data_IF_405957701514
#
_entry.id   IF_405957701514
#
_cell.length_a   1.000
_cell.length_b   1.000
_cell.length_c   1.000
_cell.angle_alpha   90.00
_cell.angle_beta   90.00
_cell.angle_gamma   90.00
#
_symmetry.space_group_name_H-M   'P 1'
#
loop_
_entity.id
_entity.type
_entity.pdbx_description
1 polymer ?
#
# COMPACT_ATOMS: atom_id res chain seq x y z
N UNK A 1 9.26 -19.99 17.35
CA UNK A 1 8.14 -18.78 17.12
C UNK A 1 8.08 -18.86 18.55
N UNK A 2 8.77 -17.80 19.33
CA UNK A 2 8.37 -17.65 20.88
C UNK A 2 7.31 -16.57 20.67
N UNK A 3 6.31 -16.45 21.62
CA UNK A 3 5.31 -15.87 22.09
C UNK A 3 5.51 -14.24 21.90
N UNK A 4 6.40 -13.53 21.99
CA UNK A 4 6.62 -12.40 22.19
C UNK A 4 7.27 -11.55 20.57
N UNK A 5 7.73 -12.74 19.95
CA UNK A 5 7.73 -12.47 18.32
C UNK A 5 6.49 -12.13 17.64
N UNK A 6 5.09 -12.81 18.17
CA UNK A 6 3.70 -12.88 18.11
C UNK A 6 3.35 -11.73 18.07
N UNK A 7 3.19 -11.43 19.37
CA UNK A 7 2.65 -10.37 20.18
C UNK A 7 3.59 -8.98 19.70
N UNK A 8 4.68 -9.05 18.82
CA UNK A 8 5.29 -7.79 18.35
C UNK A 8 4.80 -7.63 16.57
N UNK A 9 3.87 -8.68 15.91
CA UNK A 9 3.59 -9.08 14.97
C UNK A 9 2.32 -8.14 14.89
N UNK A 10 1.69 -8.98 15.88
CA UNK A 10 0.32 -8.33 16.21
C UNK A 10 -0.03 -7.38 16.43
N UNK A 11 0.65 -6.89 17.51
CA UNK A 11 0.82 -5.17 17.65
C UNK A 11 1.18 -4.35 16.15
N UNK A 12 2.35 -4.39 15.89
CA UNK A 12 2.44 -3.89 14.60
C UNK A 12 1.52 -3.98 13.30
N UNK A 13 0.66 -4.90 13.30
CA UNK A 13 -0.23 -5.02 12.11
C UNK A 13 -1.84 -4.08 12.78
N UNK A 14 -1.72 -4.10 13.99
CA UNK A 14 -2.93 -3.50 14.76
C UNK A 14 -2.70 -2.14 14.61
N UNK A 15 -1.61 -1.35 15.09
CA UNK A 15 -1.10 0.39 14.38
C UNK A 15 -1.19 0.08 13.60
N UNK A 16 -0.87 -0.16 12.10
CA UNK A 16 -0.53 -0.48 11.02
C UNK A 16 -2.10 -0.19 10.78
N UNK A 17 -3.31 -0.97 10.91
CA UNK A 17 -3.91 -1.14 10.60
C UNK A 17 -4.74 0.26 10.95
N UNK A 18 -4.64 0.94 12.13
CA UNK A 18 -4.86 1.90 12.73
C UNK A 18 -4.57 2.93 11.79
N UNK A 19 -3.52 3.17 11.35
CA UNK A 19 -3.01 4.10 10.46
C UNK A 19 -3.69 4.02 8.86
N UNK A 20 -4.09 3.01 8.66
CA UNK A 20 -4.86 2.61 7.48
C UNK A 20 -6.00 2.95 7.38
N UNK A 21 -6.92 2.88 8.32
CA UNK A 21 -8.20 3.38 8.88
C UNK A 21 -8.51 4.63 8.93
N UNK A 22 -7.20 5.52 9.16
CA UNK A 22 -7.59 6.77 9.63
C UNK A 22 -7.15 7.97 8.07
N UNK A 23 -5.79 7.49 7.64
CA UNK A 23 -5.29 8.01 6.98
C UNK A 23 -5.46 7.25 4.52
N UNK A 24 -6.69 5.85 5.15
CA UNK A 24 -6.74 5.33 3.66
C UNK A 24 -5.60 4.62 3.42
N UNK A 25 -4.30 4.88 3.73
CA UNK A 25 -2.88 4.08 3.28
C UNK A 25 -2.38 3.98 4.54
N UNK A 26 -1.15 3.24 4.87
CA UNK A 26 0.23 2.56 6.09
C UNK A 26 0.29 1.66 6.19
N UNK A 27 -0.61 0.96 6.33
CA UNK A 27 -0.80 -0.64 7.01
C UNK A 27 0.74 -0.91 6.56
N UNK A 28 1.46 -1.24 5.75
CA UNK A 28 2.20 -1.17 4.77
C UNK A 28 3.64 -0.93 5.43
N UNK A 29 3.56 0.65 5.35
CA UNK A 29 4.82 1.61 5.75
C UNK A 29 4.81 1.54 7.49
N UNK A 30 4.21 1.41 8.19
CA UNK A 30 3.93 0.96 9.66
C UNK A 30 4.73 -0.25 9.83
N UNK A 31 3.75 -1.36 9.67
CA UNK A 31 4.24 -2.92 10.21
C UNK A 31 4.93 -3.30 9.57
N UNK A 32 5.62 -2.88 7.88
CA UNK A 32 6.26 -3.66 7.10
C UNK A 32 7.72 -4.24 8.20
N UNK A 33 8.36 -2.59 8.56
CA UNK A 33 9.74 -2.87 8.98
C UNK A 33 9.75 -3.26 10.57
N UNK A 34 8.75 -3.78 11.07
CA UNK A 34 8.93 -4.31 12.32
C UNK A 34 8.56 -5.83 11.87
N UNK A 35 7.94 -6.64 10.99
CA UNK A 35 7.42 -7.86 10.60
C UNK A 35 8.86 -8.27 9.73
N UNK A 36 9.76 -7.17 9.19
CA UNK A 36 10.87 -7.63 8.28
C UNK A 36 11.72 -7.73 9.28
N UNK A 37 11.93 -7.12 10.67
CA UNK A 37 12.73 -7.74 11.27
C UNK A 37 12.85 -8.74 12.77
N UNK A 38 11.63 -9.18 12.48
CA UNK A 38 10.81 -10.47 13.20
C UNK A 38 11.78 -11.83 12.20
N UNK A 39 10.68 -11.80 11.28
CA UNK A 39 11.10 -12.69 10.04
C UNK A 39 10.49 -12.34 8.96
N UNK A 40 11.15 -12.15 7.54
CA UNK A 40 10.55 -11.69 6.59
C UNK A 40 9.68 -12.42 6.12
N UNK A 41 9.18 -13.74 6.44
CA UNK A 41 8.20 -14.25 5.83
C UNK A 41 6.81 -14.34 6.53
N UNK A 42 6.89 -13.19 7.49
CA UNK A 42 5.42 -12.71 8.49
C UNK A 42 5.27 -11.44 7.41
N UNK A 43 6.09 -10.99 6.35
CA UNK A 43 5.75 -10.10 5.74
C UNK A 43 4.55 -9.93 4.84
N UNK A 44 3.96 -10.98 3.89
CA UNK A 44 3.11 -10.77 3.36
C UNK A 44 1.57 -11.02 4.04
N UNK A 45 1.65 -12.01 4.00
CA UNK A 45 -0.04 -12.56 4.76
C UNK A 45 -0.12 -11.82 5.79
N UNK A 46 0.06 -11.79 7.32
CA UNK A 46 -0.45 -10.14 8.11
C UNK A 46 -0.68 -9.04 7.41
N UNK A 47 -0.04 -8.62 6.60
CA UNK A 47 -0.20 -7.31 5.77
C UNK A 47 -1.40 -7.33 4.83
N UNK A 48 -1.37 -8.45 4.33
CA UNK A 48 -2.59 -8.62 3.57
C UNK A 48 -4.19 -8.54 4.22
N UNK A 49 -3.98 -9.89 5.46
CA UNK A 49 -4.92 -10.11 5.98
C UNK A 49 -5.55 -8.47 6.75
N UNK A 50 -4.76 -7.86 7.30
CA UNK A 50 -5.29 -6.34 8.15
C UNK A 50 -5.57 -5.41 7.41
N UNK A 51 -4.74 -5.19 6.18
CA UNK A 51 -5.05 -4.33 5.10
C UNK A 51 -6.64 -4.57 4.51
N UNK A 52 -6.97 -5.98 4.06
CA UNK A 52 -7.77 -6.47 3.77
C UNK A 52 -9.30 -6.04 4.78
N UNK A 53 -8.76 -6.52 6.03
CA UNK A 53 -9.92 -6.05 6.76
C UNK A 53 -10.58 -4.87 7.00
N UNK A 54 -8.90 -3.90 7.06
CA UNK A 54 -9.85 -2.15 7.42
C UNK A 54 -10.10 -2.06 5.69
N UNK A 55 -9.69 -2.61 4.69
CA UNK A 55 -10.45 -2.16 3.56
C UNK A 55 -11.86 -2.45 3.13
N UNK A 56 -12.41 -3.77 3.50
CA UNK A 56 -13.57 -4.09 3.85
C UNK A 56 -14.31 -3.50 4.90
N UNK A 57 -14.09 -3.14 5.63
CA UNK A 57 -14.51 -2.24 6.80
C UNK A 57 -15.07 -1.12 6.32
N UNK A 58 -13.93 -0.07 5.64
CA UNK A 58 -14.19 1.23 4.74
C UNK A 58 -14.94 0.93 3.49
N UNK A 59 -15.20 -0.18 2.90
CA UNK A 59 -15.99 -0.12 1.48
C UNK A 59 -17.65 -0.22 2.53
N UNK A 60 -17.37 -1.25 3.51
CA UNK A 60 -18.94 -1.47 4.14
C UNK A 60 -19.42 -0.35 4.39
N UNK A 61 -19.09 0.68 5.24
CA UNK A 61 -19.17 2.21 6.08
C UNK A 61 -19.51 3.04 4.74
N UNK A 62 -18.77 3.18 3.35
CA UNK A 62 -19.02 3.88 2.63
C UNK A 62 -19.67 3.80 1.55
N UNK A 63 -20.09 2.66 1.46
CA UNK A 63 -20.87 1.87 0.81
C UNK A 63 -22.50 2.72 0.22
N UNK A 64 -22.96 3.63 1.02
CA UNK A 64 -24.25 3.92 0.17
C UNK A 64 -23.47 5.18 -0.06
N UNK A 65 -23.76 5.44 -1.86
CA UNK A 65 -23.15 6.63 -2.62
C UNK A 65 -22.40 6.54 -3.46
N UNK A 66 -21.74 4.90 -3.19
CA UNK A 66 -20.54 4.17 -3.78
C UNK A 66 -20.62 4.27 -5.76
N UNK A 67 -19.62 4.75 -6.13
CA UNK A 67 -19.66 4.56 -8.04
C UNK A 67 -18.87 3.49 -8.60
N UNK A 68 -19.72 2.52 -8.26
CA UNK A 68 -19.26 1.29 -8.93
C UNK A 68 -18.63 1.53 -10.08
N UNK A 69 -18.70 1.98 -11.14
CA UNK A 69 -17.66 2.22 -12.54
C UNK A 69 -16.72 3.33 -12.06
N UNK A 70 -16.64 4.16 -11.32
CA UNK A 70 -15.61 4.79 -11.01
C UNK A 70 -14.68 3.43 -10.71
N UNK A 71 -14.93 3.26 -9.76
CA UNK A 71 -14.35 2.26 -8.42
C UNK A 71 -13.52 1.16 -9.19
N UNK A 72 -14.35 0.52 -10.51
CA UNK A 72 -13.97 -0.27 -11.21
C UNK A 72 -12.78 -0.02 -11.82
N UNK A 73 -12.65 1.41 -12.61
CA UNK A 73 -11.40 2.11 -13.38
C UNK A 73 -10.50 2.16 -12.43
N UNK A 74 -10.64 2.52 -11.21
CA UNK A 74 -9.69 2.64 -10.20
C UNK A 74 -9.09 0.93 -9.83
N UNK A 75 -9.45 0.00 -9.91
CA UNK A 75 -9.35 -1.05 -9.77
C UNK A 75 -7.94 -1.59 -11.26
N UNK A 76 -8.44 -1.13 -12.10
CA UNK A 76 -7.61 -1.40 -13.34
C UNK A 76 -6.17 -1.32 -12.97
N UNK A 77 -5.87 0.07 -12.08
CA UNK A 77 -4.21 0.36 -11.56
C UNK A 77 -3.87 -0.92 -11.24
N UNK A 78 -4.42 -1.88 -10.20
CA UNK A 78 -3.92 -2.57 -9.59
C UNK A 78 -3.21 -3.83 -10.59
N UNK A 79 -3.54 -4.93 -11.05
CA UNK A 79 -3.12 -5.28 -11.99
C UNK A 79 -2.16 -5.02 -12.77
N UNK A 80 -2.46 -3.49 -13.26
CA UNK A 80 -1.42 -3.02 -14.28
C UNK A 80 0.05 -2.89 -13.00
N UNK A 81 -0.14 -2.47 -12.20
CA UNK A 81 0.88 -2.49 -11.09
C UNK A 81 1.83 -3.23 -10.67
N UNK A 82 0.80 -4.39 -10.68
CA UNK A 82 1.01 -5.96 -10.54
C UNK A 82 2.44 -6.16 -11.63
N UNK A 83 1.88 -6.48 -12.82
CA UNK A 83 2.71 -6.53 -14.03
C UNK A 83 3.67 -5.86 -14.29
N UNK A 84 3.80 -4.57 -14.01
CA UNK A 84 4.86 -3.34 -13.89
C UNK A 84 5.78 -3.94 -12.99
N UNK A 85 5.48 -4.27 -11.34
CA UNK A 85 6.21 -4.28 -10.33
C UNK A 85 6.88 -5.48 -11.02
N UNK A 86 6.42 -7.17 -11.15
CA UNK A 86 6.52 -8.11 -11.39
C UNK A 86 8.13 -7.59 -12.38
N UNK A 87 7.17 -7.16 -14.00
CA UNK A 87 8.42 -7.29 -14.76
C UNK A 87 9.62 -6.28 -14.53
N UNK A 88 9.90 -5.24 -13.66
CA UNK A 88 10.89 -4.54 -13.33
C UNK A 88 11.54 -5.94 -12.20
N UNK A 89 11.15 -6.32 -11.10
CA UNK A 89 11.81 -7.28 -10.30
C UNK A 89 12.42 -8.63 -11.53
N UNK A 90 12.07 -8.80 -12.61
CA UNK A 90 12.26 -10.10 -13.41
C UNK A 90 13.69 -8.92 -14.15
N UNK A 91 13.57 -7.95 -14.68
CA UNK A 91 14.48 -7.48 -15.28
C UNK A 91 15.63 -6.62 -14.50
N UNK A 92 15.66 -6.05 -13.50
CA UNK A 92 16.03 -5.28 -13.20
C UNK A 92 17.49 -5.60 -12.00
N UNK A 93 18.53 -5.52 -11.41
CA UNK A 93 19.39 -5.70 -10.68
C UNK A 93 18.62 -5.19 -8.86
N UNK A 94 19.19 -5.60 -8.29
CA UNK A 94 19.17 -4.67 -7.11
C UNK A 94 19.15 -3.77 -6.93
N UNK A 95 19.69 -2.71 -7.20
CA UNK A 95 20.85 -1.53 -7.32
C UNK A 95 19.86 -1.02 -8.35
N UNK A 96 19.30 -1.47 -9.15
CA UNK A 96 18.46 -1.24 -10.36
C UNK A 96 16.58 -0.47 -9.85
N UNK A 97 16.53 -1.53 -9.39
CA UNK A 97 15.36 -1.31 -8.52
C UNK A 97 15.13 -0.79 -7.41
N UNK A 98 16.06 -0.90 -6.71
CA UNK A 98 16.33 0.98 -5.84
C UNK A 98 16.44 2.05 -6.67
N UNK A 99 17.29 2.57 -7.58
CA UNK A 99 16.79 3.20 -7.98
C UNK A 99 15.42 4.05 -9.19
N UNK A 100 15.06 2.87 -9.52
CA UNK A 100 14.23 2.81 -9.88
C UNK A 100 12.41 3.61 -8.90
N UNK A 101 13.08 3.04 -8.11
CA UNK A 101 11.70 3.47 -6.67
C UNK A 101 11.92 4.61 -6.52
N UNK A 102 13.50 4.76 -6.20
CA UNK A 102 14.00 6.05 -5.63
C UNK A 102 14.07 7.27 -6.40
N UNK A 103 13.88 6.87 -7.79
CA UNK A 103 13.55 7.97 -8.96
C UNK A 103 12.07 8.40 -8.78
N UNK A 104 11.16 7.40 -9.02
CA UNK A 104 9.93 7.82 -8.91
C UNK A 104 9.26 8.11 -7.53
N UNK A 105 9.93 8.02 -6.32
CA UNK A 105 9.53 8.63 -5.41
C UNK A 105 10.27 10.63 -5.63
N UNK A 106 11.48 10.90 -5.39
CA UNK A 106 11.72 12.02 -6.02
C UNK A 106 10.81 12.98 -7.54
N UNK A 107 10.27 12.24 -8.53
CA UNK A 107 9.70 12.39 -9.38
C UNK A 107 8.45 13.13 -8.85
N UNK A 108 7.84 12.12 -7.79
CA UNK A 108 6.42 12.56 -7.00
C UNK A 108 6.22 13.42 -6.07
N UNK A 109 7.77 13.38 -5.61
CA UNK A 109 7.92 14.82 -4.35
C UNK A 109 8.59 16.09 -5.11
N UNK A 110 8.97 16.17 -6.17
CA UNK A 110 9.19 17.74 -6.55
C UNK A 110 7.97 17.86 -7.84
N UNK A 111 7.18 17.14 -8.23
CA UNK A 111 5.87 17.28 -8.63
C UNK A 111 4.97 17.77 -8.11
N UNK A 112 4.70 17.37 -6.43
CA UNK A 112 3.80 18.02 -5.62
C UNK A 112 4.35 19.28 -5.33
N UNK A 113 6.08 19.44 -4.95
CA UNK A 113 6.79 20.58 -4.55
C UNK A 113 6.74 21.84 -5.61
N UNK A 114 6.78 21.65 -6.52
CA UNK A 114 6.37 22.47 -7.85
C UNK A 114 4.71 23.03 -7.66
N UNK A 115 3.98 22.51 -6.88
CA UNK A 115 2.55 22.80 -7.57
C UNK A 115 1.57 22.42 -8.46
N UNK A 116 2.31 21.37 -8.52
CA UNK A 116 1.48 20.39 -10.14
C UNK A 116 0.06 19.95 -9.49
N UNK A 117 -0.43 20.53 -9.52
CA UNK A 117 -2.48 19.86 -9.03
C UNK A 117 -2.54 19.21 -10.37
N UNK A 118 -2.64 17.92 -10.67
CA UNK A 118 -3.48 17.21 -11.41
C UNK A 118 -4.82 17.66 -11.49
N UNK A 119 -5.24 18.29 -13.27
CA UNK A 119 -6.53 19.22 -12.85
C UNK A 119 -7.53 18.02 -12.52
N UNK A 120 -8.29 18.80 -11.68
CA UNK A 120 -9.82 17.92 -11.06
C UNK A 120 -10.81 17.98 -12.14
N UNK A 121 -10.66 16.25 -12.97
CA UNK A 121 -11.64 16.80 -13.75
C UNK A 121 -12.25 15.66 -13.19
N UNK A 122 -13.92 16.61 -13.78
CA UNK A 122 -14.99 15.99 -12.80
C UNK A 122 -15.23 14.85 -14.12
N UNK A 123 -15.16 13.98 -14.19
CA UNK A 123 -15.27 12.90 -14.72
C UNK A 123 -16.98 12.22 -14.34
N UNK A 124 -17.68 13.07 -14.58
CA UNK A 124 -19.03 12.80 -14.51
C UNK A 124 -19.22 11.60 -15.58
#
# INVERSE_FOLDING_TARGET
MSPVEILLVVVAVVVGAMVQASAGIGITLVAAPVLLAVDPAFVPLPLILGGTVVGVRNLVMEFPGFDARRWRRCLLGAPVGLLLGEAALANLSERGLTLAVGLLVVVSVVAVASGWHPPRRSWT
#
